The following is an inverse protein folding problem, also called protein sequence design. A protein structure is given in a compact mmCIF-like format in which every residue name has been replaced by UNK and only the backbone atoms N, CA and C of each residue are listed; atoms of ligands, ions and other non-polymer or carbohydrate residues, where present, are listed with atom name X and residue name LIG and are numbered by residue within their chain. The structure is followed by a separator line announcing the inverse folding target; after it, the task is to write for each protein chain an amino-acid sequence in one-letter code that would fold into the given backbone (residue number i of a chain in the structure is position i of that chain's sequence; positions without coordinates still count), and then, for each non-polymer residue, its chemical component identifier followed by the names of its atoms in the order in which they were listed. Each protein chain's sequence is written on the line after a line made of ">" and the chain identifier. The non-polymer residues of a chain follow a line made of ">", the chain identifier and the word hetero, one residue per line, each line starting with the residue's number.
data_IF_401178508561
#
_entry.id   IF_401178508561
#
_cell.length_a   1.000
_cell.length_b   1.000
_cell.length_c   1.000
_cell.angle_alpha   90.00
_cell.angle_beta   90.00
_cell.angle_gamma   90.00
#
_symmetry.space_group_name_H-M   'P 1'
#
loop_
_entity.id
_entity.type
_entity.pdbx_description
1 polymer ?
#
# COMPACT_ATOMS: atom_id res chain seq x y z
N UNK A 1 8.00 -0.22 33.24
CA UNK A 1 8.52 -1.28 32.25
C UNK A 1 7.72 -1.06 30.91
N UNK A 2 6.32 -0.94 30.77
CA UNK A 2 5.88 -1.00 29.56
C UNK A 2 5.66 0.13 28.63
N UNK A 3 5.67 1.67 29.12
CA UNK A 3 5.85 2.52 28.54
C UNK A 3 7.39 2.43 27.74
N UNK A 4 8.63 2.32 28.38
CA UNK A 4 9.92 2.13 27.38
C UNK A 4 10.33 1.31 26.90
N UNK A 5 9.31 0.00 26.52
CA UNK A 5 8.94 -0.83 25.26
C UNK A 5 8.38 -0.57 24.43
N UNK A 6 7.06 0.38 24.54
CA UNK A 6 6.39 0.83 23.35
C UNK A 6 7.33 2.18 22.30
N UNK A 7 7.96 2.83 23.74
CA UNK A 7 8.85 4.10 23.03
C UNK A 7 9.91 3.56 21.93
N UNK A 8 10.70 2.26 22.60
CA UNK A 8 11.33 1.46 21.86
C UNK A 8 11.03 1.11 20.27
N UNK A 9 9.75 0.69 20.49
CA UNK A 9 9.18 0.21 19.46
C UNK A 9 9.01 0.96 18.33
N UNK A 10 8.25 2.14 19.00
CA UNK A 10 7.91 3.79 18.33
C UNK A 10 9.54 4.11 17.38
N UNK A 11 10.38 4.33 18.00
CA UNK A 11 11.88 4.66 17.83
C UNK A 11 12.35 3.77 16.46
N UNK A 12 12.01 2.72 17.03
CA UNK A 12 12.53 1.62 15.60
C UNK A 12 11.66 2.31 14.33
N UNK A 13 10.06 2.49 14.63
CA UNK A 13 9.36 2.44 13.56
C UNK A 13 9.96 3.74 12.64
N UNK A 14 9.77 4.78 13.41
CA UNK A 14 10.54 5.99 12.98
C UNK A 14 12.00 6.13 12.52
N UNK A 15 12.75 5.26 12.50
CA UNK A 15 14.35 5.09 11.87
C UNK A 15 13.73 4.26 10.69
N UNK A 16 12.79 3.72 10.40
CA UNK A 16 12.11 2.44 9.22
C UNK A 16 11.92 3.80 8.15
N UNK A 17 11.09 4.75 8.35
CA UNK A 17 10.25 5.05 7.81
C UNK A 17 11.24 6.26 6.45
N UNK A 18 12.44 6.92 7.29
CA UNK A 18 13.20 7.77 5.85
C UNK A 18 13.63 6.07 4.53
N UNK A 19 13.73 4.69 5.17
CA UNK A 19 14.72 3.84 4.27
C UNK A 19 13.21 3.06 3.33
N UNK A 20 12.03 3.45 3.90
CA UNK A 20 10.93 2.76 2.84
C UNK A 20 11.28 3.31 1.95
N UNK A 21 10.92 4.55 1.27
CA UNK A 21 11.11 5.19 -0.06
C UNK A 21 12.53 4.61 -0.63
N UNK A 22 13.34 4.41 -0.13
CA UNK A 22 14.21 3.52 -0.97
C UNK A 22 13.99 1.91 -1.44
N UNK A 23 13.44 1.03 -0.16
CA UNK A 23 13.03 -0.06 -0.24
C UNK A 23 11.73 -0.36 -1.25
N UNK A 24 11.14 0.78 -1.31
CA UNK A 24 9.69 0.80 -2.96
C UNK A 24 10.27 1.14 -3.75
N UNK A 25 11.75 1.80 -3.87
CA UNK A 25 12.41 1.48 -5.35
C UNK A 25 13.63 0.75 -5.38
N UNK A 26 13.43 -0.22 -4.96
CA UNK A 26 14.59 -1.26 -4.36
C UNK A 26 14.54 -1.53 -5.94
N UNK A 27 15.36 -2.52 -6.81
CA UNK A 27 15.37 -2.93 -8.07
C UNK A 27 14.85 -3.79 -8.46
N UNK A 28 14.81 -4.95 -6.89
CA UNK A 28 14.27 -6.21 -6.76
C UNK A 28 12.91 -5.99 -6.31
N UNK A 29 11.38 -6.70 -7.39
CA UNK A 29 10.66 -6.66 -6.87
C UNK A 29 10.22 -7.66 -5.69
N UNK A 30 10.46 -8.45 -5.34
CA UNK A 30 10.53 -9.26 -3.74
C UNK A 30 10.56 -8.44 -2.80
N UNK A 31 12.00 -7.57 -2.89
CA UNK A 31 12.40 -6.49 -1.43
C UNK A 31 11.00 -5.19 -1.77
N UNK A 32 10.54 -4.65 -3.03
CA UNK A 32 9.16 -3.53 -2.70
C UNK A 32 8.14 -4.49 -2.75
N UNK A 33 7.90 -5.73 -2.75
CA UNK A 33 6.62 -6.37 -2.05
C UNK A 33 6.78 -6.63 -0.90
N UNK A 34 8.28 -6.53 -0.24
CA UNK A 34 8.32 -6.95 1.56
C UNK A 34 8.39 -5.56 2.16
N UNK A 35 8.10 -4.49 1.28
CA UNK A 35 8.74 -3.04 1.62
C UNK A 35 6.84 -2.54 1.76
N UNK A 36 6.07 -3.04 0.95
CA UNK A 36 4.55 -2.97 0.95
C UNK A 36 4.03 -3.38 2.45
N UNK A 37 4.53 -4.69 2.63
CA UNK A 37 4.22 -4.77 3.77
C UNK A 37 4.72 -4.20 5.40
N UNK A 38 5.99 -3.59 5.12
CA UNK A 38 6.39 -2.54 6.18
C UNK A 38 5.71 -1.58 6.44
N UNK A 39 5.31 -1.30 4.63
CA UNK A 39 4.65 0.17 4.93
C UNK A 39 2.87 0.11 5.47
N UNK A 40 2.38 -0.78 5.84
CA UNK A 40 0.96 -1.52 6.17
C UNK A 40 1.07 -1.11 7.72
N UNK A 41 2.30 -0.77 8.63
CA UNK A 41 2.21 -0.56 9.98
C UNK A 41 2.04 0.93 10.01
N UNK A 42 2.46 1.50 8.92
CA UNK A 42 3.01 3.08 9.23
C UNK A 42 1.01 4.13 9.41
N UNK A 43 1.19 5.05 10.18
CA UNK A 43 -0.07 6.02 9.90
C UNK A 43 -0.77 6.14 8.85
N UNK A 44 -1.94 5.80 8.80
CA UNK A 44 -2.79 5.84 7.02
C UNK A 44 -2.44 7.13 6.46
N UNK A 45 -2.40 8.17 6.75
CA UNK A 45 -1.56 9.23 5.17
C UNK A 45 -0.44 8.75 5.13
N UNK A 46 0.63 8.33 6.05
CA UNK A 46 2.07 7.90 5.49
C UNK A 46 1.89 6.72 4.15
N UNK A 47 1.04 6.00 4.60
CA UNK A 47 0.38 4.44 4.08
C UNK A 47 0.03 5.19 2.53
N UNK A 48 -0.89 6.06 2.51
CA UNK A 48 -0.98 6.57 1.21
C UNK A 48 0.08 7.87 0.51
N UNK A 49 0.90 8.39 1.00
CA UNK A 49 2.11 9.08 0.29
C UNK A 49 3.27 8.14 0.00
N UNK A 50 3.59 6.87 0.27
CA UNK A 50 4.39 6.51 -0.11
C UNK A 50 3.63 5.55 -0.84
N UNK A 51 2.32 4.80 -1.23
CA UNK A 51 2.13 4.14 -2.21
C UNK A 51 1.61 4.67 -2.97
N UNK A 52 0.81 5.68 -3.48
CA UNK A 52 -0.11 6.17 -4.50
C UNK A 52 1.21 6.31 -5.60
N UNK A 53 2.66 6.78 -5.53
CA UNK A 53 3.37 6.91 -6.72
C UNK A 53 3.66 5.85 -6.81
N UNK A 54 3.93 4.73 -6.09
CA UNK A 54 3.72 2.87 -6.05
C UNK A 54 3.41 2.57 -7.62
N UNK A 55 1.67 2.95 -6.87
CA UNK A 55 1.03 2.43 -7.68
C UNK A 55 0.68 2.63 -8.93
N UNK A 56 1.04 4.04 -9.21
CA UNK A 56 1.01 5.14 -10.42
C UNK A 56 1.85 4.37 -11.48
N UNK A 57 3.60 4.09 -10.60
CA UNK A 57 4.36 3.61 -11.99
C UNK A 57 4.97 2.56 -11.82
N UNK A 58 5.09 1.43 -10.86
CA UNK A 58 5.80 0.69 -11.00
C UNK A 58 5.11 -0.71 -11.87
N UNK A 59 5.89 -1.13 -12.77
CA UNK A 59 5.95 -2.09 -13.70
C UNK A 59 5.53 -3.77 -13.33
N UNK A 60 6.06 -3.99 -11.94
CA UNK A 60 5.84 -5.10 -11.78
C UNK A 60 4.38 -5.75 -11.30
N UNK A 61 3.70 -6.54 -11.59
CA UNK A 61 2.08 -6.05 -11.29
C UNK A 61 1.70 -6.98 -9.98
N UNK A 62 3.28 -7.86 -9.37
CA UNK A 62 2.79 -8.30 -7.77
C UNK A 62 3.04 -7.31 -6.66
N UNK A 63 4.03 -6.48 -7.44
CA UNK A 63 4.29 -5.15 -6.68
C UNK A 63 3.15 -4.13 -6.68
N UNK A 64 2.69 -4.17 -7.59
CA UNK A 64 1.36 -3.77 -7.74
C UNK A 64 0.51 -3.94 -6.89
N UNK A 65 0.25 -5.51 -6.89
CA UNK A 65 -0.68 -6.24 -6.09
C UNK A 65 -0.75 -6.15 -4.67
N UNK A 66 0.79 -6.25 -4.10
CA UNK A 66 0.61 -6.15 -2.59
C UNK A 66 0.09 -4.63 -2.37
N UNK A 67 0.92 -3.65 -2.93
CA UNK A 67 0.42 -2.39 -2.92
C UNK A 67 -1.13 -1.84 -2.76
N UNK A 68 -2.05 -2.59 -3.40
CA UNK A 68 -3.69 -2.39 -3.56
C UNK A 68 -4.05 -3.07 -2.39
N UNK A 69 -3.06 -4.42 -1.91
CA UNK A 69 -4.17 -5.32 -0.85
C UNK A 69 -3.80 -3.84 0.59
N UNK A 70 -2.24 -3.05 0.67
CA UNK A 70 -2.11 -2.32 1.83
C UNK A 70 -3.01 -0.88 1.46
N UNK A 71 -3.32 -0.19 0.61
CA UNK A 71 -3.98 0.77 0.33
C UNK A 71 -4.85 0.76 0.34
N UNK A 72 -5.87 -0.42 0.20
CA UNK A 72 -7.11 -1.17 0.22
C UNK A 72 -7.70 -1.07 1.57
N UNK A 73 -6.95 -1.30 2.56
CA UNK A 73 -7.42 -0.52 4.05
C UNK A 73 -7.79 0.39 4.67
N UNK A 74 -6.79 1.35 4.04
CA UNK A 74 -6.81 2.91 4.65
C UNK A 74 -7.31 3.75 3.69
N UNK A 75 -7.12 3.64 2.47
CA UNK A 75 -8.22 4.50 1.12
C UNK A 75 -9.85 4.84 1.76
N UNK A 76 -9.80 6.12 1.04
CA UNK A 76 -11.16 6.46 0.99
C UNK A 76 -11.29 6.72 -0.98
N UNK A 77 -12.70 6.62 -1.01
CA UNK A 77 -13.14 6.64 -1.73
C UNK A 77 -12.87 7.97 -3.57
N UNK A 78 -12.20 8.74 -3.21
CA UNK A 78 -11.36 8.96 -4.04
C UNK A 78 -9.77 8.54 -4.93
N UNK A 79 -9.13 6.85 -3.66
CA UNK A 79 -8.14 6.60 -4.82
C UNK A 79 -8.35 5.32 -5.18
N UNK A 80 -10.38 5.41 -5.28
CA UNK A 80 -10.93 4.06 -6.16
C UNK A 80 -10.14 4.20 -7.63
N UNK A 81 -10.13 5.16 -8.14
CA UNK A 81 -9.90 5.19 -9.71
C UNK A 81 -8.43 5.09 -9.94
N UNK A 82 -7.42 5.33 -8.74
CA UNK A 82 -5.83 5.21 -8.94
C UNK A 82 -5.83 3.91 -8.49
N UNK A 83 -6.67 2.57 -7.74
CA UNK A 83 -6.47 1.10 -7.65
C UNK A 83 -6.93 0.62 -9.19
N UNK A 84 -8.20 1.20 -9.70
CA UNK A 84 -8.21 0.27 -10.55
C UNK A 84 -7.76 1.11 -12.34
N UNK A 85 -7.32 2.21 -12.06
CA UNK A 85 -6.07 2.55 -13.22
C UNK A 85 -4.74 1.90 -13.21
N UNK A 86 -4.17 1.33 -11.95
CA UNK A 86 -3.02 0.64 -11.37
C UNK A 86 -3.30 -1.11 -12.66
N UNK A 87 -4.15 -1.14 -11.83
CA UNK A 87 -4.79 -3.00 -12.82
C UNK A 87 -5.23 -2.76 -13.87
N UNK A 88 -5.18 -1.63 -14.35
CA UNK A 88 -5.93 -1.58 -16.04
C UNK A 88 -4.32 -1.31 -16.89
N UNK A 89 -3.50 -0.88 -15.97
CA UNK A 89 -1.77 -1.09 -17.10
C UNK A 89 -1.26 -2.51 -17.35
N UNK A 90 -2.00 -3.66 -16.23
CA UNK A 90 -1.61 -5.39 -15.94
C UNK A 90 -2.78 -6.16 -16.91
N UNK A 91 -3.22 -5.68 -18.26
CA UNK A 91 -4.36 -6.30 -19.09
C UNK A 91 -4.26 -7.76 -18.92
N UNK A 92 -3.06 -8.32 -18.90
CA UNK A 92 -3.01 -9.65 -19.00
C UNK A 92 -2.82 -10.54 -17.87
N UNK A 93 -3.13 -9.92 -16.24
CA UNK A 93 -2.79 -10.20 -14.86
C UNK A 93 -4.26 -9.48 -14.40
N UNK A 94 -5.22 -10.82 -14.65
CA UNK A 94 -6.56 -11.21 -13.83
C UNK A 94 -6.53 -10.46 -12.89
N UNK A 95 -5.73 -11.48 -11.90
CA UNK A 95 -5.45 -11.27 -10.29
C UNK A 95 -5.36 -10.11 -9.67
N UNK A 96 -4.53 -8.95 -10.43
CA UNK A 96 -4.62 -7.70 -10.57
C UNK A 96 -5.94 -7.09 -10.56
N UNK A 97 -6.71 -7.43 -11.87
CA UNK A 97 -7.85 -6.80 -11.99
C UNK A 97 -8.80 -7.06 -10.64
N UNK A 98 -9.56 -8.61 -10.24
CA UNK A 98 -9.99 -8.79 -9.41
C UNK A 98 -9.52 -8.16 -8.25
N UNK A 99 -8.10 -8.24 -7.79
CA UNK A 99 -7.66 -7.19 -6.26
C UNK A 99 -8.36 -6.15 -6.79
N UNK A 100 -8.15 -5.20 -7.76
CA UNK A 100 -8.63 -3.91 -7.51
C UNK A 100 -9.78 -3.01 -7.40
N UNK A 101 -10.75 -4.27 -8.00
CA UNK A 101 -11.62 -4.57 -7.89
C UNK A 101 -12.64 -4.52 -6.47
N UNK A 102 -11.86 -5.84 -6.20
CA UNK A 102 -12.32 -6.17 -4.85
C UNK A 102 -11.85 -5.06 -4.00
N UNK A 103 -10.94 -4.27 -3.69
CA UNK A 103 -10.58 -3.07 -2.94
C UNK A 103 -11.29 -2.08 -2.98
N UNK A 104 -11.86 -2.02 -4.17
CA UNK A 104 -12.56 -0.66 -4.64
C UNK A 104 -14.30 -0.90 -3.84
N UNK A 105 -14.52 -2.08 -3.97
CA UNK A 105 -15.96 -2.32 -2.92
C UNK A 105 -15.50 -2.75 -1.50
N UNK A 106 -14.43 -3.01 -1.23
CA UNK A 106 -14.65 -2.42 0.29
C UNK A 106 -14.10 -1.58 0.35
N UNK A 107 -14.21 -0.03 0.29
CA UNK A 107 -13.25 1.22 0.20
C UNK A 107 -14.73 1.88 0.41
N UNK A 108 -15.91 1.31 -1.17
CA UNK A 108 -17.11 2.22 -1.19
C UNK A 108 -18.25 1.50 0.00
N UNK A 109 -17.63 0.15 0.55
CA UNK A 109 -19.00 -0.55 1.56
C UNK A 109 -18.40 0.38 3.15
N UNK A 110 -16.91 0.70 3.34
CA UNK A 110 -16.95 1.31 4.37
C UNK A 110 -17.03 3.05 4.63
N UNK A 111 -17.87 3.45 3.36
CA UNK A 111 -17.95 4.80 3.28
C UNK A 111 -19.71 5.05 2.61
N UNK A 112 -20.24 3.84 2.56
CA UNK A 112 -21.97 4.13 2.99
C UNK A 112 -22.24 4.59 3.94
N UNK A 113 -23.56 5.29 4.22
CA UNK A 113 -24.25 5.72 5.39
C UNK A 113 -24.76 4.90 5.80
N UNK A 114 -24.91 4.86 7.25
CA UNK A 114 -25.70 3.74 8.12
C UNK A 114 -26.64 4.28 7.94
#
# INVERSE_FOLDING_TARGET
>A
MRTGALDALRALQDQLLPRLTGLLSDPEPDVRILACELVRAQQPSTVIDLLVPLLANDCNGSVCGAAIDVVAEVAALDHVALLLHCAARFPSDPFLDFAAKTAALRIGARNAPQ
#
